data_IF_903039152488
#
_entry.id   IF_903039152488
#
_cell.length_a   1.000
_cell.length_b   1.000
_cell.length_c   1.000
_cell.angle_alpha   90.00
_cell.angle_beta   90.00
_cell.angle_gamma   90.00
#
_symmetry.space_group_name_H-M   'P 1'
#
loop_
_entity.id
_entity.type
_entity.pdbx_description
1 polymer ?
#
# COMPACT_ATOMS: atom_id res chain seq x y z
N UNK A 1 71.77 -45.97 -13.66
CA UNK A 1 71.44 -45.61 -14.85
C UNK A 1 69.88 -45.40 -15.29
N UNK A 2 69.43 -44.37 -15.44
CA UNK A 2 67.44 -44.49 -15.79
C UNK A 2 67.41 -45.75 -17.19
N UNK A 3 66.39 -45.96 -17.35
CA UNK A 3 65.04 -45.66 -17.93
C UNK A 3 63.64 -46.58 -17.22
N UNK A 4 62.79 -45.40 -16.95
CA UNK A 4 61.73 -44.89 -17.98
C UNK A 4 60.83 -45.69 -18.59
N UNK A 5 59.97 -46.79 -18.11
CA UNK A 5 59.15 -46.95 -19.07
C UNK A 5 57.39 -46.56 -19.26
N UNK A 6 56.69 -45.68 -19.41
CA UNK A 6 55.95 -44.91 -19.10
C UNK A 6 54.97 -46.19 -19.69
N UNK A 7 53.82 -45.65 -19.06
CA UNK A 7 52.20 -46.61 -19.17
C UNK A 7 51.50 -45.36 -19.53
N UNK A 8 50.52 -45.63 -20.27
CA UNK A 8 49.67 -44.88 -20.81
C UNK A 8 48.44 -45.28 -20.61
N UNK A 9 47.66 -44.66 -20.39
CA UNK A 9 46.26 -44.51 -19.54
C UNK A 9 45.36 -43.06 -20.13
N UNK A 10 44.85 -44.29 -21.52
CA UNK A 10 43.56 -42.92 -22.01
C UNK A 10 42.51 -42.28 -20.51
N UNK A 11 42.71 -41.55 -20.70
CA UNK A 11 41.72 -40.67 -20.25
C UNK A 11 41.20 -39.92 -21.28
N UNK A 12 40.11 -40.41 -21.87
CA UNK A 12 39.01 -39.37 -22.97
C UNK A 12 38.68 -37.92 -21.90
N UNK A 13 39.18 -37.21 -22.32
CA UNK A 13 38.82 -35.90 -22.05
C UNK A 13 37.77 -35.54 -23.09
N UNK A 14 36.23 -35.42 -22.79
CA UNK A 14 35.35 -35.01 -23.61
C UNK A 14 35.24 -33.46 -23.63
N UNK A 15 35.56 -32.68 -24.23
CA UNK A 15 35.10 -31.18 -24.08
C UNK A 15 33.86 -30.73 -23.87
N UNK A 16 33.56 -30.97 -22.85
CA UNK A 16 31.65 -30.24 -23.23
C UNK A 16 31.78 -28.86 -23.54
N UNK A 17 31.55 -28.37 -24.42
CA UNK A 17 31.55 -26.85 -24.89
C UNK A 17 30.17 -26.47 -23.82
N UNK A 18 30.76 -25.45 -23.09
CA UNK A 18 30.18 -24.69 -22.32
C UNK A 18 28.96 -23.94 -23.31
N UNK A 19 27.64 -24.27 -22.89
CA UNK A 19 27.14 -23.27 -23.54
C UNK A 19 27.14 -21.88 -22.85
N UNK A 20 27.70 -20.95 -24.40
CA UNK A 20 27.24 -19.95 -24.74
C UNK A 20 26.39 -19.43 -24.51
N UNK A 21 25.60 -19.45 -23.10
CA UNK A 21 24.54 -18.80 -23.13
C UNK A 21 25.15 -17.18 -22.66
N UNK A 22 24.36 -16.51 -24.13
CA UNK A 22 24.39 -15.24 -24.18
C UNK A 22 23.52 -14.69 -23.24
N UNK A 23 24.48 -14.40 -22.17
CA UNK A 23 23.37 -13.09 -21.00
C UNK A 23 23.09 -11.94 -22.07
N UNK A 24 21.86 -12.04 -22.39
CA UNK A 24 21.02 -10.74 -22.42
C UNK A 24 21.50 -9.92 -21.44
N UNK A 25 21.95 -8.97 -21.47
CA UNK A 25 21.64 -7.78 -21.05
C UNK A 25 19.98 -7.08 -21.42
N UNK A 26 19.43 -7.85 -20.22
CA UNK A 26 17.67 -6.90 -20.23
C UNK A 26 18.26 -5.50 -19.55
N UNK A 27 17.31 -4.86 -20.33
CA UNK A 27 17.22 -3.22 -20.81
C UNK A 27 16.58 -3.13 -19.64
N UNK A 28 16.37 -2.11 -19.07
CA UNK A 28 14.95 -1.33 -18.22
C UNK A 28 13.53 -1.92 -18.48
N UNK A 29 13.60 -1.40 -19.80
CA UNK A 29 12.07 -2.01 -20.56
C UNK A 29 12.02 -3.17 -21.16
N UNK A 30 12.95 -4.32 -21.18
CA UNK A 30 12.71 -5.75 -21.09
C UNK A 30 11.98 -6.33 -19.78
N UNK A 31 12.22 -5.89 -18.58
CA UNK A 31 11.75 -6.04 -17.44
C UNK A 31 10.12 -5.85 -17.17
N UNK A 32 10.00 -5.41 -17.92
CA UNK A 32 8.66 -4.53 -17.94
C UNK A 32 7.62 -5.63 -19.51
N UNK A 33 7.84 -6.19 -20.17
CA UNK A 33 7.69 -7.00 -20.77
C UNK A 33 7.53 -8.64 -20.64
N UNK A 34 6.44 -9.02 -21.53
CA UNK A 34 5.98 -10.63 -21.45
C UNK A 34 5.56 -10.77 -23.17
N UNK A 35 6.45 -11.64 -23.64
CA UNK A 35 5.75 -11.85 -24.85
C UNK A 35 5.01 -13.31 -24.91
N UNK A 36 3.85 -12.85 -25.39
CA UNK A 36 2.64 -13.97 -25.64
C UNK A 36 2.42 -15.01 -26.82
N UNK A 37 2.51 -15.95 -26.75
CA UNK A 37 2.34 -17.01 -28.01
C UNK A 37 0.85 -16.82 -28.45
N UNK A 38 -0.44 -16.01 -27.26
CA UNK A 38 -1.50 -16.06 -27.68
C UNK A 38 -2.83 -15.58 -26.63
N UNK A 39 -3.45 -15.17 -26.53
CA UNK A 39 -4.69 -14.11 -26.58
C UNK A 39 -5.77 -15.68 -25.36
N UNK A 40 -5.54 -16.42 -26.11
CA UNK A 40 -6.61 -17.38 -25.34
C UNK A 40 -5.88 -18.64 -24.81
N UNK A 41 -4.34 -19.00 -24.17
CA UNK A 41 -3.48 -19.88 -24.32
C UNK A 41 -3.40 -19.63 -22.59
N UNK A 42 -2.99 -18.15 -22.48
CA UNK A 42 -2.35 -17.99 -20.94
C UNK A 42 -3.46 -17.74 -19.91
N UNK A 43 -3.50 -18.17 -19.24
CA UNK A 43 -4.02 -18.23 -17.41
C UNK A 43 -3.46 -16.98 -16.88
N UNK A 44 -4.26 -16.14 -16.74
CA UNK A 44 -3.42 -14.89 -15.64
C UNK A 44 -3.12 -15.65 -14.27
N UNK A 45 -1.45 -15.57 -15.06
CA UNK A 45 -0.32 -16.11 -13.35
C UNK A 45 -1.13 -15.61 -12.44
N UNK A 46 -1.15 -16.25 -10.97
CA UNK A 46 -1.39 -16.08 -9.81
C UNK A 46 -0.17 -15.28 -9.03
N UNK A 47 -0.51 -13.87 -8.69
CA UNK A 47 0.61 -12.94 -7.86
C UNK A 47 0.44 -13.94 -6.76
N UNK A 48 1.98 -13.82 -6.17
CA UNK A 48 1.99 -14.93 -5.01
C UNK A 48 1.08 -14.16 -3.96
N UNK A 49 0.66 -14.81 -2.71
CA UNK A 49 0.14 -14.00 -1.89
C UNK A 49 1.07 -14.66 -0.46
N UNK A 50 2.34 -13.84 -0.75
CA UNK A 50 3.29 -13.58 0.29
C UNK A 50 2.74 -12.66 1.60
N UNK A 51 2.17 -13.78 2.54
CA UNK A 51 1.84 -12.45 3.31
C UNK A 51 2.51 -12.80 4.95
N UNK A 52 3.10 -11.88 5.02
CA UNK A 52 3.84 -12.29 6.20
C UNK A 52 2.95 -11.80 7.24
N UNK A 53 2.54 -12.04 8.33
CA UNK A 53 1.45 -12.06 9.35
C UNK A 53 2.12 -11.42 10.36
N UNK A 54 1.71 -9.72 10.36
CA UNK A 54 2.16 -9.06 11.76
C UNK A 54 1.43 -9.65 13.12
N UNK A 55 3.00 -10.26 13.65
CA UNK A 55 3.00 -11.00 14.79
C UNK A 55 2.80 -10.13 16.00
N UNK A 56 3.40 -9.07 16.45
CA UNK A 56 3.77 -8.31 17.75
C UNK A 56 2.79 -6.78 17.13
N UNK A 57 2.96 -5.99 18.23
CA UNK A 57 2.29 -4.37 18.12
C UNK A 57 3.94 -3.69 17.65
N UNK A 58 3.74 -2.27 17.06
CA UNK A 58 4.96 -1.71 16.35
C UNK A 58 5.96 -1.72 17.81
N UNK A 59 6.75 -0.95 17.51
CA UNK A 59 8.06 -1.04 18.48
C UNK A 59 7.71 0.45 19.48
N UNK A 60 7.30 0.77 18.82
CA UNK A 60 7.26 2.24 19.92
C UNK A 60 6.07 2.20 20.52
N UNK A 61 4.95 1.39 20.20
CA UNK A 61 3.82 0.88 21.25
C UNK A 61 4.05 -0.02 22.77
N UNK A 62 3.86 0.60 23.62
CA UNK A 62 4.03 -0.42 24.67
C UNK A 62 2.56 -0.94 25.12
N UNK A 63 2.51 -2.32 25.35
CA UNK A 63 1.55 -2.78 25.20
C UNK A 63 1.57 -3.87 26.89
N UNK A 64 0.35 -3.44 27.58
CA UNK A 64 -0.05 -4.06 28.96
C UNK A 64 -1.19 -4.39 29.13
N UNK A 65 -1.42 -5.64 30.08
CA UNK A 65 -2.72 -6.01 30.29
C UNK A 65 -3.51 -5.07 30.60
N UNK A 66 -4.78 -4.87 29.47
CA UNK A 66 -5.73 -4.14 30.17
C UNK A 66 -6.47 -4.15 31.39
N UNK A 67 -7.03 -3.19 32.53
CA UNK A 67 -7.62 -3.52 33.70
C UNK A 67 -9.21 -3.26 33.12
N UNK A 68 -9.25 -2.55 31.41
CA UNK A 68 -10.80 -2.47 30.96
C UNK A 68 -11.13 -4.07 30.34
N UNK A 69 -10.07 -4.67 30.61
CA UNK A 69 -9.99 -6.39 29.54
C UNK A 69 -11.95 -6.64 28.83
N UNK A 70 -11.66 -6.57 27.62
CA UNK A 70 -12.44 -7.18 26.32
C UNK A 70 -12.29 -7.97 25.09
N UNK A 71 -12.34 -9.64 25.75
CA UNK A 71 -12.66 -10.54 25.21
C UNK A 71 -12.94 -9.99 23.28
N UNK A 72 -11.74 -10.02 22.25
CA UNK A 72 -11.88 -9.40 20.86
C UNK A 72 -13.02 -10.45 20.64
N UNK A 73 -13.64 -9.53 19.83
CA UNK A 73 -15.09 -10.60 18.73
C UNK A 73 -15.79 -9.99 17.85
N UNK A 74 -15.25 -10.80 16.78
CA UNK A 74 -16.14 -10.42 15.14
C UNK A 74 -16.71 -10.62 15.38
N UNK A 75 -18.14 -9.62 14.99
CA UNK A 75 -19.11 -10.63 14.42
C UNK A 75 -19.96 -9.46 13.23
N UNK A 76 -20.45 -9.78 12.14
CA UNK A 76 -20.94 -8.90 10.82
C UNK A 76 -22.00 -7.85 11.98
N UNK A 77 -22.91 -8.76 12.99
CA UNK A 77 -23.99 -7.27 13.85
C UNK A 77 -22.96 -6.83 14.66
N UNK A 78 -22.03 -6.81 15.15
CA UNK A 78 -21.09 -5.93 15.83
C UNK A 78 -20.56 -4.91 15.03
N UNK A 79 -20.22 -5.44 13.64
CA UNK A 79 -19.33 -4.09 12.78
C UNK A 79 -20.95 -3.21 12.09
N UNK A 80 -21.57 -3.87 11.89
CA UNK A 80 -23.09 -2.89 11.64
C UNK A 80 -23.52 -2.04 12.71
N UNK A 81 -23.00 -2.55 13.59
CA UNK A 81 -23.77 -1.78 14.64
C UNK A 81 -22.39 -0.78 14.96
N UNK A 82 -21.30 -1.15 14.64
CA UNK A 82 -20.52 0.07 15.04
C UNK A 82 -20.19 1.24 13.76
N UNK A 83 -20.38 1.08 12.56
CA UNK A 83 -20.92 1.43 11.16
C UNK A 83 -22.14 2.21 11.69
N UNK A 84 -23.11 2.18 11.74
CA UNK A 84 -24.33 2.92 12.12
C UNK A 84 -23.77 3.77 13.54
N UNK A 85 -23.68 3.37 14.27
CA UNK A 85 -23.06 4.43 15.44
C UNK A 85 -21.94 5.53 14.92
N UNK A 86 -20.83 5.25 14.14
CA UNK A 86 -20.02 6.18 13.35
C UNK A 86 -20.74 6.95 12.93
N UNK A 87 -21.68 6.55 11.92
CA UNK A 87 -22.71 7.37 10.66
C UNK A 87 -23.37 8.39 11.34
N UNK A 88 -24.59 7.67 12.48
CA UNK A 88 -25.15 8.82 13.32
C UNK A 88 -24.04 9.71 14.18
N UNK A 89 -23.03 9.44 14.64
CA UNK A 89 -22.09 9.98 15.38
C UNK A 89 -21.60 11.54 14.41
N UNK A 90 -21.24 11.47 13.31
CA UNK A 90 -20.96 12.03 12.03
C UNK A 90 -21.84 12.97 11.43
N UNK A 91 -23.00 12.43 11.41
CA UNK A 91 -24.26 12.99 11.08
C UNK A 91 -24.75 14.15 11.87
N UNK A 92 -24.37 14.03 12.53
CA UNK A 92 -24.94 15.14 13.86
C UNK A 92 -24.59 16.68 13.92
N UNK A 93 -25.67 17.38 14.22
CA UNK A 93 -24.91 19.20 13.81
C UNK A 93 -23.87 19.46 15.27
N UNK A 94 -24.12 18.80 16.16
CA UNK A 94 -22.91 18.86 17.07
C UNK A 94 -21.32 18.34 16.78
N UNK A 95 -21.21 17.30 15.91
CA UNK A 95 -20.05 16.90 15.55
C UNK A 95 -19.43 17.64 13.88
N UNK A 96 -20.76 18.21 13.29
CA UNK A 96 -20.22 19.07 12.01
C UNK A 96 -19.91 20.55 12.73
N UNK A 97 -20.29 20.65 13.60
CA UNK A 97 -20.20 22.28 14.24
C UNK A 97 -18.85 22.27 14.86
N UNK A 98 -18.15 20.89 15.40
CA UNK A 98 -16.77 20.65 15.62
C UNK A 98 -15.92 20.37 15.12
N UNK A 99 -16.23 19.64 13.97
CA UNK A 99 -15.01 18.76 13.20
C UNK A 99 -15.10 19.09 11.89
N UNK A 100 -16.33 20.25 11.27
CA UNK A 100 -16.30 20.42 10.08
C UNK A 100 -15.42 21.44 9.39
N UNK A 101 -14.85 22.00 10.16
CA UNK A 101 -13.14 22.85 9.81
C UNK A 101 -12.22 22.32 9.45
N UNK A 102 -12.01 21.12 10.59
CA UNK A 102 -11.30 19.53 10.37
C UNK A 102 -11.26 18.89 9.33
N UNK A 103 -12.15 18.32 9.36
CA UNK A 103 -13.13 18.00 7.78
C UNK A 103 -12.65 18.34 6.56
N UNK A 104 -13.11 19.65 6.48
CA UNK A 104 -12.57 21.00 5.43
C UNK A 104 -10.70 20.56 4.84
N UNK A 105 -9.99 20.84 6.52
CA UNK A 105 -8.73 21.39 5.92
C UNK A 105 -8.58 19.48 5.80
N UNK A 106 -8.78 18.68 6.14
CA UNK A 106 -8.51 16.99 5.83
C UNK A 106 -9.26 16.34 5.80
N UNK A 107 -9.57 16.53 4.34
CA UNK A 107 -10.42 15.56 3.77
C UNK A 107 -10.01 14.00 3.84
N UNK A 108 -11.13 13.08 3.80
CA UNK A 108 -11.31 11.97 4.38
C UNK A 108 -10.89 11.22 6.00
N UNK A 109 -10.19 12.19 6.40
CA UNK A 109 -10.41 11.67 7.96
C UNK A 109 -11.79 11.88 8.41
N UNK A 110 -11.80 10.95 9.55
CA UNK A 110 -12.75 11.38 10.40
C UNK A 110 -12.59 11.19 12.18
N UNK A 111 -13.08 12.44 12.65
CA UNK A 111 -12.60 12.89 14.12
C UNK A 111 -13.54 12.05 14.94
N UNK A 112 -12.86 11.82 15.72
CA UNK A 112 -13.36 10.99 17.21
C UNK A 112 -13.47 11.69 18.71
N UNK A 113 -12.35 12.16 19.17
CA UNK A 113 -12.34 12.66 19.92
C UNK A 113 -10.98 13.20 20.02
N UNK A 114 -11.65 14.91 21.37
CA UNK A 114 -10.50 15.83 21.06
C UNK A 114 -9.97 16.07 22.66
N UNK A 115 -9.31 16.19 22.99
CA UNK A 115 -8.16 16.61 24.42
C UNK A 115 -6.98 17.43 24.28
N UNK A 116 -7.24 18.07 25.02
CA UNK A 116 -5.81 19.54 25.42
C UNK A 116 -5.18 19.59 23.95
N UNK A 117 -6.07 20.16 23.05
CA UNK A 117 -5.71 20.00 21.54
C UNK A 117 -5.68 19.64 21.24
N UNK A 118 -5.41 18.17 21.09
CA UNK A 118 -5.19 17.20 20.16
C UNK A 118 -6.85 16.58 19.77
N UNK A 119 -6.14 16.07 18.54
CA UNK A 119 -7.67 15.35 18.11
C UNK A 119 -7.47 14.20 17.65
N UNK A 120 -8.23 12.68 18.40
CA UNK A 120 -7.91 11.71 17.78
C UNK A 120 -8.81 11.57 16.26
N UNK A 121 -8.20 11.01 15.28
CA UNK A 121 -8.45 10.54 13.95
C UNK A 121 -8.34 9.62 13.23
N UNK A 122 -9.26 8.95 12.35
CA UNK A 122 -8.80 8.08 11.96
C UNK A 122 -9.11 8.11 10.11
N UNK A 123 -8.42 7.67 9.04
CA UNK A 123 -8.44 7.42 8.36
C UNK A 123 -8.19 6.26 7.43
N UNK A 124 -8.33 6.18 6.18
CA UNK A 124 -8.43 5.20 5.55
C UNK A 124 -7.03 3.99 6.21
N UNK A 125 -5.69 4.52 6.45
CA UNK A 125 -4.72 3.68 6.98
C UNK A 125 -4.45 3.44 8.18
N UNK A 126 -5.19 4.40 9.28
CA UNK A 126 -5.32 3.78 10.22
C UNK A 126 -5.75 5.01 11.27
N UNK A 127 -5.06 4.97 12.73
CA UNK A 127 -5.44 5.99 13.95
C UNK A 127 -4.08 7.29 13.74
N UNK A 128 -4.75 8.15 13.81
CA UNK A 128 -4.27 9.36 13.35
C UNK A 128 -4.64 10.57 15.29
N UNK A 129 -3.19 11.40 15.79
CA UNK A 129 -3.66 12.27 15.99
C UNK A 129 -3.22 13.65 15.45
N UNK A 130 -4.23 14.66 16.09
CA UNK A 130 -4.36 15.97 15.09
C UNK A 130 -3.84 17.15 15.61
N UNK A 131 -3.06 17.58 15.53
CA UNK A 131 -2.65 19.07 16.06
C UNK A 131 -3.54 20.21 15.68
N UNK A 132 -3.77 20.88 16.69
CA UNK A 132 -4.08 21.90 16.26
C UNK A 132 -3.22 22.99 16.10
N UNK A 133 -2.27 23.45 15.06
CA UNK A 133 -1.54 24.66 14.87
C UNK A 133 -2.30 25.86 14.19
N UNK A 134 -1.58 27.20 14.47
CA UNK A 134 -1.64 28.07 13.87
C UNK A 134 -1.57 27.95 12.20
N UNK A 135 -0.94 27.71 11.62
CA UNK A 135 -0.70 27.05 10.33
C UNK A 135 -1.28 26.56 9.51
N UNK A 136 -2.27 25.13 10.51
CA UNK A 136 -3.44 24.68 10.32
C UNK A 136 -3.19 23.23 10.96
N UNK A 137 -4.24 22.31 10.77
CA UNK A 137 -3.58 21.35 11.55
C UNK A 137 -2.87 19.87 10.99
N UNK A 138 -1.93 19.51 11.62
CA UNK A 138 -1.19 19.02 11.51
C UNK A 138 -1.63 17.24 11.61
N UNK A 139 -1.73 16.43 11.64
CA UNK A 139 -1.83 15.41 11.58
C UNK A 139 -0.58 14.15 11.98
N UNK A 140 -0.62 13.27 12.50
CA UNK A 140 0.47 12.17 13.37
C UNK A 140 0.28 10.89 13.06
N UNK A 141 0.62 10.15 12.29
CA UNK A 141 0.21 8.72 12.05
C UNK A 141 0.56 7.79 13.20
N UNK A 142 -0.44 7.19 13.88
CA UNK A 142 -0.06 6.42 15.16
C UNK A 142 0.64 5.07 15.05
N UNK A 143 0.97 4.59 13.84
CA UNK A 143 1.26 3.13 13.53
C UNK A 143 0.30 1.86 14.23
N UNK A 144 -1.09 2.24 14.24
CA UNK A 144 -1.98 1.15 14.06
C UNK A 144 -2.63 1.14 13.10
N UNK A 145 -2.64 0.21 11.88
CA UNK A 145 -3.32 0.19 11.13
C UNK A 145 -4.76 -0.40 11.18
N UNK A 146 -5.72 -0.75 10.49
CA UNK A 146 -6.73 -1.51 10.47
C UNK A 146 -6.55 -2.97 11.24
N UNK A 147 -5.44 -3.23 11.32
CA UNK A 147 -5.20 -4.64 11.63
C UNK A 147 -5.07 -4.73 12.95
N UNK A 148 -5.12 -3.46 13.66
CA UNK A 148 -5.29 -3.30 15.03
C UNK A 148 -6.46 -3.02 15.42
N UNK A 149 -7.44 -4.03 16.68
CA UNK A 149 -8.55 -3.74 16.58
C UNK A 149 -8.28 -2.58 17.78
N UNK A 150 -9.42 -1.43 17.93
CA UNK A 150 -8.80 -0.43 19.20
C UNK A 150 -10.50 -0.46 19.55
N UNK A 151 -10.97 -0.68 20.78
CA UNK A 151 -11.82 -1.01 21.42
C UNK A 151 -12.27 0.65 21.99
N UNK A 152 -13.76 0.36 21.41
CA UNK A 152 -14.60 1.89 21.84
C UNK A 152 -13.97 3.13 20.76
N UNK A 153 -13.27 3.09 20.08
CA UNK A 153 -12.88 3.97 18.59
C UNK A 153 -14.19 4.79 18.80
N UNK A 154 -15.44 4.37 18.44
CA UNK A 154 -16.53 4.86 17.82
C UNK A 154 -17.22 5.94 19.16
N UNK A 155 -16.98 5.52 20.69
CA UNK A 155 -17.78 6.31 21.91
C UNK A 155 -17.50 7.52 21.69
N UNK A 156 -18.28 8.68 21.30
CA UNK A 156 -17.85 10.37 21.61
C UNK A 156 -17.03 10.72 23.36
N UNK A 157 -15.74 11.52 22.65
CA UNK A 157 -15.48 11.87 23.87
C UNK A 157 -14.33 10.91 24.65
N UNK A 158 -14.23 9.81 24.28
CA UNK A 158 -13.83 9.03 25.14
C UNK A 158 -12.06 9.43 25.25
N UNK A 159 -11.87 9.32 26.31
CA UNK A 159 -10.58 9.24 26.85
C UNK A 159 -9.30 8.59 26.34
N UNK A 160 -8.58 9.53 25.58
CA UNK A 160 -7.01 8.62 24.37
C UNK A 160 -5.74 9.76 25.35
N UNK A 161 -6.02 10.43 26.23
CA UNK A 161 -4.46 11.05 26.67
C UNK A 161 -4.39 11.18 28.25
N UNK A 162 -3.13 10.49 28.66
CA UNK A 162 -3.08 10.31 29.69
C UNK A 162 -1.13 11.12 29.75
N UNK A 163 -1.03 12.23 30.60
CA UNK A 163 0.24 12.62 30.71
C UNK A 163 0.11 13.07 29.03
N UNK A 164 1.94 12.99 29.00
CA UNK A 164 2.31 12.84 27.62
C UNK A 164 2.36 11.84 26.35
N UNK A 165 1.51 10.62 26.80
CA UNK A 165 0.91 9.70 26.14
C UNK A 165 -0.75 9.12 25.78
N UNK A 166 -0.47 8.67 24.25
CA UNK A 166 -1.66 8.17 23.89
C UNK A 166 -2.04 7.30 24.54
N UNK A 167 -3.33 6.56 25.16
CA UNK A 167 -3.24 5.37 25.85
C UNK A 167 -4.56 4.94 24.86
N UNK A 168 -5.17 3.71 24.96
CA UNK A 168 -6.34 3.55 23.93
C UNK A 168 -6.24 1.70 24.50
N UNK A 169 -7.38 1.08 24.75
CA UNK A 169 -7.50 0.09 24.63
C UNK A 169 -7.58 -0.79 23.28
N UNK A 170 -6.98 -2.22 23.07
CA UNK A 170 -7.30 -2.45 21.86
C UNK A 170 -6.31 -4.01 21.86
N UNK A 171 -6.59 -4.81 20.96
CA UNK A 171 -6.44 -5.87 20.83
C UNK A 171 -5.74 -6.05 19.20
N UNK A 172 -4.58 -6.77 19.59
CA UNK A 172 -4.11 -7.89 18.55
C UNK A 172 -4.53 -8.67 17.72
N UNK A 173 -4.96 -8.63 16.18
CA UNK A 173 -5.40 -9.67 15.68
C UNK A 173 -4.44 -9.68 14.43
N UNK A 174 -4.60 -10.74 13.84
CA UNK A 174 -4.48 -11.13 12.48
C UNK A 174 -5.02 -11.67 11.90
N UNK A 175 -5.55 -11.30 10.20
CA UNK A 175 -6.93 -11.88 9.47
C UNK A 175 -5.96 -13.20 9.00
N UNK A 176 -6.84 -13.92 8.48
CA UNK A 176 -6.38 -15.44 7.98
C UNK A 176 -7.36 -15.49 6.78
N UNK A 177 -6.86 -15.32 5.73
CA UNK A 177 -7.47 -15.70 4.55
C UNK A 177 -7.35 -17.00 4.30
N UNK A 178 -8.22 -17.60 3.83
CA UNK A 178 -8.68 -19.11 3.58
C UNK A 178 -8.33 -19.32 2.09
N UNK A 179 -9.25 -18.33 1.08
CA UNK A 179 -9.53 -18.78 -0.36
C UNK A 179 -9.29 -17.54 -0.92
N UNK A 180 -9.36 -17.31 -2.42
CA UNK A 180 -9.19 -16.72 -3.83
C UNK A 180 -10.95 -16.58 -3.66
N UNK A 181 -12.08 -16.62 -2.95
CA UNK A 181 -13.36 -16.63 -3.42
C UNK A 181 -13.31 -15.36 -2.23
N UNK A 182 -14.13 -14.94 -2.32
CA UNK A 182 -14.68 -13.48 -1.53
C UNK A 182 -15.46 -13.91 0.01
N UNK A 183 -14.37 -14.86 0.77
CA UNK A 183 -14.90 -15.44 1.96
C UNK A 183 -14.24 -14.11 2.82
N UNK A 184 -15.56 -13.89 3.81
CA UNK A 184 -15.76 -13.66 4.78
C UNK A 184 -14.26 -13.46 5.68
N UNK A 185 -13.07 -12.09 5.87
CA UNK A 185 -12.31 -12.58 7.07
C UNK A 185 -12.37 -12.99 7.86
N UNK A 186 -11.45 -14.10 8.49
CA UNK A 186 -11.82 -14.74 9.64
C UNK A 186 -10.38 -13.91 10.43
N UNK A 187 -10.74 -13.15 11.66
CA UNK A 187 -9.98 -12.88 12.75
C UNK A 187 -9.22 -13.95 13.38
N UNK A 188 -7.76 -14.26 14.01
CA UNK A 188 -7.39 -15.10 14.64
C UNK A 188 -6.70 -14.32 15.55
N UNK A 189 -7.30 -14.52 17.09
CA UNK A 189 -6.87 -12.96 18.14
C UNK A 189 -5.25 -13.24 18.44
N UNK A 190 -4.43 -12.69 18.05
CA UNK A 190 -2.76 -12.82 18.57
C UNK A 190 -2.48 -12.63 19.98
N UNK A 191 -3.10 -11.33 20.62
CA UNK A 191 -3.53 -10.59 21.90
C UNK A 191 -4.45 -10.12 22.09
N UNK A 192 -5.10 -10.67 23.20
CA UNK A 192 -6.32 -10.07 23.83
C UNK A 192 -6.13 -8.73 24.17
N UNK A 193 -7.20 -7.80 24.53
CA UNK A 193 -7.02 -6.11 24.92
C UNK A 193 -6.00 -6.06 25.80
N UNK A 194 -4.95 -5.39 25.13
CA UNK A 194 -3.97 -4.10 26.05
C UNK A 194 -4.73 -2.93 25.91
N UNK A 195 -3.83 -2.29 27.22
CA UNK A 195 -4.17 -1.32 27.11
C UNK A 195 -2.84 -0.94 26.60
N UNK A 196 -2.51 0.10 25.36
CA UNK A 196 -1.77 0.54 24.77
C UNK A 196 -1.55 1.78 24.91
N UNK A 197 0.27 1.89 25.15
CA UNK A 197 0.41 3.22 25.30
C UNK A 197 1.54 3.81 24.61
N UNK A 198 1.53 5.02 24.02
CA UNK A 198 2.21 5.71 22.65
C UNK A 198 2.91 6.74 23.40
N UNK A 199 3.69 7.55 23.21
CA UNK A 199 4.63 8.77 23.76
C UNK A 199 4.34 9.69 22.95
N UNK A 200 3.41 10.87 23.24
CA UNK A 200 3.48 11.94 22.11
C UNK A 200 4.87 12.26 21.67
N UNK A 201 6.02 12.16 21.95
CA UNK A 201 7.13 12.94 21.80
C UNK A 201 7.68 11.95 20.07
N UNK A 202 7.67 10.55 20.65
CA UNK A 202 7.44 9.59 19.20
C UNK A 202 6.61 10.03 18.30
N UNK A 203 5.53 9.83 18.15
CA UNK A 203 4.21 10.41 17.01
C UNK A 203 4.76 11.65 16.48
N UNK A 204 5.67 13.01 17.57
CA UNK A 204 5.91 14.08 16.61
C UNK A 204 7.06 14.57 16.10
N UNK A 205 8.02 13.01 15.97
CA UNK A 205 8.69 12.87 15.64
C UNK A 205 8.94 12.93 13.86
N UNK A 206 9.45 13.90 13.85
CA UNK A 206 9.46 14.35 11.64
C UNK A 206 10.98 14.81 11.50
N UNK A 207 11.86 13.98 11.84
CA UNK A 207 13.00 13.77 11.35
C UNK A 207 13.89 14.70 10.48
N UNK A 208 13.48 14.72 9.51
CA UNK A 208 13.90 15.26 8.04
C UNK A 208 13.29 16.74 8.00
N UNK A 209 12.26 16.79 8.55
CA UNK A 209 11.34 18.53 8.57
C UNK A 209 10.39 18.71 7.41
N UNK A 210 10.31 17.39 6.35
CA UNK A 210 9.67 17.62 5.66
C UNK A 210 7.67 17.79 5.25
N UNK A 211 7.19 17.21 6.18
CA UNK A 211 5.85 17.53 6.73
C UNK A 211 5.15 16.05 7.84
N UNK A 212 5.42 15.11 6.90
CA UNK A 212 5.39 13.52 7.87
C UNK A 212 6.25 13.58 8.80
N UNK A 213 5.05 12.17 9.56
CA UNK A 213 6.27 11.88 10.96
C UNK A 213 6.58 10.62 10.70
N UNK A 214 8.05 10.43 11.31
CA UNK A 214 8.43 9.20 11.00
C UNK A 214 7.66 7.37 10.78
N UNK A 215 7.41 7.50 11.51
CA UNK A 215 6.24 6.66 12.04
C UNK A 215 5.28 6.49 10.29
N UNK A 216 4.78 7.59 9.59
CA UNK A 216 4.10 7.40 8.69
C UNK A 216 4.99 7.43 7.02
N UNK A 217 6.34 7.45 7.23
CA UNK A 217 7.38 7.32 5.98
C UNK A 217 7.30 6.28 6.35
N UNK A 218 8.12 5.58 7.43
CA UNK A 218 8.29 3.82 7.41
C UNK A 218 7.03 3.07 7.06
N UNK A 219 6.14 3.35 7.21
CA UNK A 219 4.75 3.06 7.14
C UNK A 219 4.44 3.10 5.32
N UNK A 220 4.88 3.74 4.51
CA UNK A 220 4.74 4.23 3.30
C UNK A 220 6.06 3.51 2.85
N UNK A 221 7.02 3.49 3.45
CA UNK A 221 7.96 2.79 2.98
C UNK A 221 9.24 3.87 2.23
N UNK A 222 9.36 4.95 3.11
CA UNK A 222 9.66 6.24 2.78
C UNK A 222 11.14 6.37 3.95
N UNK A 223 12.02 7.28 3.73
CA UNK A 223 13.36 7.44 4.03
C UNK A 223 13.00 8.64 5.58
N UNK A 224 12.69 8.19 6.85
CA UNK A 224 12.52 9.42 7.51
C UNK A 224 13.51 10.19 7.50
N UNK A 225 14.39 10.14 7.23
CA UNK A 225 15.79 11.45 7.48
C UNK A 225 15.97 12.21 6.55
N UNK A 226 15.45 11.53 5.32
CA UNK A 226 15.24 12.39 3.82
C UNK A 226 14.01 13.02 3.67
N UNK A 227 14.02 14.42 3.44
CA UNK A 227 12.71 14.97 3.00
C UNK A 227 12.56 14.69 1.56
N UNK A 228 13.45 14.02 0.60
CA UNK A 228 13.43 13.90 -0.88
C UNK A 228 13.54 12.39 -0.97
N UNK A 229 12.85 11.55 -0.63
CA UNK A 229 13.31 10.29 -0.71
C UNK A 229 13.72 9.48 -2.20
N UNK A 230 13.58 9.70 -2.64
CA UNK A 230 13.35 9.48 -4.14
C UNK A 230 14.05 9.92 -5.07
N UNK A 231 15.02 11.25 -4.98
CA UNK A 231 16.00 12.09 -5.09
C UNK A 231 15.41 12.78 -6.08
N UNK A 232 14.35 12.92 -6.77
CA UNK A 232 13.70 13.65 -7.61
C UNK A 232 13.97 15.59 -7.55
N UNK A 233 13.54 15.94 -6.50
CA UNK A 233 13.80 17.27 -5.59
C UNK A 233 12.08 17.99 -5.29
N UNK A 234 11.46 17.02 -5.02
CA UNK A 234 10.17 17.52 -4.45
C UNK A 234 10.47 16.90 -2.79
N UNK A 235 9.60 17.46 -1.44
CA UNK A 235 9.56 16.85 -0.44
C UNK A 235 8.62 15.72 -0.28
N UNK A 236 8.51 14.74 0.66
CA UNK A 236 7.99 13.84 0.21
C UNK A 236 5.81 13.90 0.53
N UNK A 237 6.11 14.79 1.38
CA UNK A 237 5.07 15.31 1.88
C UNK A 237 3.93 16.03 0.52
N UNK A 238 4.53 16.26 -0.27
CA UNK A 238 4.24 17.32 -1.54
C UNK A 238 4.41 16.59 -2.93
N UNK A 239 5.30 15.44 -2.84
CA UNK A 239 5.57 14.64 -4.23
C UNK A 239 3.78 13.33 -4.73
N UNK A 240 3.99 13.33 -5.59
CA UNK A 240 2.58 12.94 -6.21
C UNK A 240 3.13 11.31 -6.10
N UNK A 241 4.37 11.16 -6.47
CA UNK A 241 5.07 9.55 -6.13
C UNK A 241 6.20 9.57 -5.59
N UNK A 242 6.26 9.82 -4.09
CA UNK A 242 7.71 10.24 -3.17
C UNK A 242 8.80 8.91 -3.23
N UNK A 243 8.10 7.95 -3.84
CA UNK A 243 8.51 6.46 -4.03
C UNK A 243 9.77 6.42 -4.97
N UNK A 244 9.32 6.81 -6.41
CA UNK A 244 10.14 7.21 -7.69
C UNK A 244 10.32 8.43 -8.27
N UNK A 245 11.38 8.26 -8.55
CA UNK A 245 12.02 9.54 -9.27
C UNK A 245 10.94 9.87 -10.57
N UNK A 246 10.63 10.43 -11.38
CA UNK A 246 10.15 10.55 -12.69
C UNK A 246 10.91 9.77 -13.26
N UNK A 247 10.24 9.72 -14.34
CA UNK A 247 11.04 9.26 -15.72
C UNK A 247 10.16 9.51 -16.91
N UNK A 248 10.68 10.55 -18.23
CA UNK A 248 9.76 10.70 -19.32
C UNK A 248 10.02 9.48 -20.10
N UNK A 249 9.54 8.30 -20.39
CA UNK A 249 9.17 7.22 -21.66
C UNK A 249 7.62 7.39 -22.03
N UNK A 250 7.97 7.02 -23.38
CA UNK A 250 6.22 6.60 -23.68
C UNK A 250 5.69 5.92 -22.81
N UNK A 251 6.05 5.13 -22.53
CA UNK A 251 5.11 3.76 -21.49
C UNK A 251 4.75 4.70 -20.21
N UNK A 252 5.41 5.86 -19.61
CA UNK A 252 4.63 6.57 -18.84
C UNK A 252 3.39 7.58 -19.45
N UNK A 253 3.68 8.05 -20.39
CA UNK A 253 2.91 8.82 -21.19
C UNK A 253 1.22 7.50 -21.61
N UNK A 254 1.34 6.67 -21.46
CA UNK A 254 0.44 5.55 -21.98
C UNK A 254 -0.45 5.22 -20.67
N UNK A 255 0.42 5.09 -19.78
CA UNK A 255 -0.07 4.92 -17.72
C UNK A 255 -0.83 5.85 -17.46
N UNK A 256 -0.13 7.32 -17.62
CA UNK A 256 -0.98 8.35 -16.83
C UNK A 256 -2.50 9.23 -17.86
N UNK A 257 -2.51 8.38 -19.01
CA UNK A 257 -3.50 8.23 -20.00
C UNK A 257 -4.76 7.55 -19.28
N UNK A 258 -4.14 6.37 -18.59
CA UNK A 258 -5.15 5.11 -17.73
C UNK A 258 -5.36 5.95 -16.46
N UNK A 259 -4.02 6.69 -15.78
CA UNK A 259 -4.88 7.48 -14.16
C UNK A 259 -5.80 8.51 -14.31
N UNK A 260 -5.62 9.35 -15.25
CA UNK A 260 -6.46 10.69 -15.66
C UNK A 260 -7.88 9.87 -15.84
N UNK A 261 -8.50 8.93 -15.58
CA UNK A 261 -9.92 9.00 -15.25
C UNK A 261 -10.06 8.65 -14.42
N UNK A 262 -9.32 8.47 -13.01
CA UNK A 262 -9.92 8.71 -11.41
C UNK A 262 -9.92 9.86 -10.93
N UNK A 263 -10.99 9.92 -10.03
CA UNK A 263 -11.00 11.27 -9.43
C UNK A 263 -9.94 11.74 -8.39
N UNK A 264 -9.64 12.94 -8.61
CA UNK A 264 -8.74 14.17 -7.83
C UNK A 264 -8.84 13.65 -6.33
N UNK A 265 -7.92 12.91 -5.53
CA UNK A 265 -7.23 13.25 -4.03
C UNK A 265 -7.13 14.36 -3.51
N UNK A 266 -7.27 14.70 -2.50
CA UNK A 266 -7.90 16.13 -1.95
C UNK A 266 -7.02 15.67 -0.71
N UNK A 267 -6.78 15.36 -0.16
CA UNK A 267 -5.61 14.85 1.16
C UNK A 267 -4.23 14.92 0.64
N UNK A 268 -3.25 15.42 1.50
CA UNK A 268 -1.44 14.93 1.39
C UNK A 268 -1.60 13.75 2.34
N UNK A 269 -2.68 13.07 2.89
CA UNK A 269 -2.77 11.57 3.72
C UNK A 269 -3.26 10.67 2.99
N UNK A 270 -3.43 10.87 1.82
CA UNK A 270 -4.51 9.61 1.14
C UNK A 270 -3.84 9.66 -0.19
N UNK A 271 -4.02 8.37 -0.82
CA UNK A 271 -2.66 7.95 -2.13
C UNK A 271 -3.66 6.70 -2.37
N UNK A 272 -3.77 7.11 -4.53
CA UNK A 272 -3.76 5.70 -4.69
C UNK A 272 -2.84 4.63 -4.61
N UNK A 273 -2.83 3.33 -4.36
CA UNK A 273 -1.42 2.43 -4.23
C UNK A 273 -2.02 1.15 -5.47
N UNK A 274 -0.87 0.99 -5.76
CA UNK A 274 -0.83 0.36 -6.85
C UNK A 274 0.30 -1.02 -6.61
N UNK A 275 -0.18 -1.70 -7.39
CA UNK A 275 0.87 -2.97 -7.58
C UNK A 275 1.08 -3.36 -8.80
N UNK A 276 2.38 -3.10 -8.81
CA UNK A 276 2.41 -3.34 -9.92
C UNK A 276 4.47 -3.82 -9.93
N UNK A 277 4.48 -4.50 -10.74
CA UNK A 277 6.42 -5.21 -11.40
C UNK A 277 6.70 -4.90 -12.35
N UNK A 278 6.14 -3.25 -13.24
CA UNK A 278 6.58 -3.02 -14.53
C UNK A 278 7.95 -1.90 -13.88
N UNK A 279 8.85 -1.77 -14.04
CA UNK A 279 9.56 -0.18 -14.07
C UNK A 279 9.15 0.70 -13.80
N UNK A 280 9.05 1.11 -15.21
CA UNK A 280 8.65 2.07 -16.03
C UNK A 280 7.37 3.18 -15.33
N UNK A 281 6.28 2.01 -15.06
CA UNK A 281 5.05 2.20 -14.39
C UNK A 281 5.55 2.55 -12.75
N UNK A 282 6.26 2.53 -12.51
CA UNK A 282 6.94 2.68 -10.71
C UNK A 282 7.18 4.31 -10.99
N UNK A 283 7.39 4.91 -12.02
CA UNK A 283 8.21 6.38 -12.17
C UNK A 283 6.83 6.93 -13.01
N UNK A 284 6.07 6.92 -12.53
CA UNK A 284 4.77 7.89 -13.05
C UNK A 284 4.37 9.46 -11.96
N UNK A 285 4.13 10.23 -12.38
CA UNK A 285 3.98 11.72 -11.61
C UNK A 285 2.33 12.05 -12.07
N UNK A 286 1.29 12.02 -11.89
CA UNK A 286 0.23 12.38 -12.08
C UNK A 286 0.01 14.01 -11.62
N UNK A 287 -0.49 14.89 -12.45
CA UNK A 287 -0.91 16.06 -12.43
C UNK A 287 -1.46 16.62 -10.93
N UNK A 288 -2.46 15.58 -10.60
CA UNK A 288 -3.65 16.33 -9.72
C UNK A 288 -4.07 14.30 -8.58
N UNK A 289 -3.23 13.69 -8.31
CA UNK A 289 -3.44 12.66 -7.70
C UNK A 289 -1.90 11.97 -6.93
N UNK A 290 -1.92 11.38 -6.20
CA UNK A 290 -1.01 10.99 -5.45
C UNK A 290 -1.09 9.66 -6.08
N UNK A 291 0.30 8.97 -5.68
CA UNK A 291 0.47 7.49 -5.90
C UNK A 291 1.05 6.60 -4.80
N UNK A 292 1.17 5.74 -4.42
CA UNK A 292 2.16 5.25 -3.72
C UNK A 292 1.94 3.54 -4.66
N UNK A 293 3.07 3.55 -5.28
CA UNK A 293 3.43 2.39 -6.51
C UNK A 293 4.19 1.71 -5.15
N UNK A 294 3.81 -0.23 -5.71
CA UNK A 294 4.73 -0.90 -4.86
C UNK A 294 5.05 -1.97 -5.62
N UNK A 295 6.18 -2.71 -5.60
CA UNK A 295 6.50 -4.20 -6.20
C UNK A 295 5.89 -5.15 -5.64
N UNK A 296 5.95 -6.45 -6.05
CA UNK A 296 5.39 -7.89 -4.92
C UNK A 296 6.46 -8.17 -4.17
N UNK A 297 7.74 -7.55 -3.94
CA UNK A 297 8.33 -7.75 -3.28
C UNK A 297 8.93 -6.80 -2.56
N UNK A 298 8.33 -5.50 -1.83
CA UNK A 298 8.22 -4.48 -1.40
C UNK A 298 8.07 -5.04 -0.07
N UNK A 299 8.96 -4.19 0.60
CA UNK A 299 8.53 -4.97 2.32
C UNK A 299 7.93 -3.55 3.22
N UNK A 300 7.45 -2.46 2.65
CA UNK A 300 6.48 -1.80 3.89
C UNK A 300 5.57 -2.20 4.21
N UNK A 301 5.43 -1.28 5.53
CA UNK A 301 4.25 -2.29 6.62
C UNK A 301 2.67 -2.18 5.46
N UNK A 302 2.36 -0.50 5.01
CA UNK A 302 1.55 -1.00 3.99
C UNK A 302 1.20 -2.15 3.79
N UNK A 303 1.88 -2.72 2.42
CA UNK A 303 1.89 -3.84 1.93
C UNK A 303 1.71 -4.80 2.86
N UNK A 304 2.53 -5.09 4.31
CA UNK A 304 2.41 -6.03 4.76
C UNK A 304 1.74 -6.46 5.68
N UNK A 305 0.56 -5.34 6.07
CA UNK A 305 -0.35 -5.29 7.28
C UNK A 305 -1.70 -5.62 6.36
N UNK A 306 -2.46 -4.87 4.71
CA UNK A 306 -3.57 -5.38 4.34
C UNK A 306 -3.24 -5.32 2.39
N UNK A 307 -2.87 -5.82 2.04
CA UNK A 307 -2.43 -5.95 0.47
C UNK A 307 -3.68 -6.14 0.01
N UNK A 308 -5.11 -6.00 -0.04
CA UNK A 308 -6.17 -6.24 -1.15
C UNK A 308 -7.20 -4.72 0.00
N UNK A 309 -7.15 -4.80 1.14
CA UNK A 309 -7.63 -3.52 1.11
C UNK A 309 -7.07 -1.96 1.04
N UNK A 310 -5.90 -2.03 0.90
CA UNK A 310 -4.86 -0.85 0.11
C UNK A 310 -4.76 -1.07 -1.17
N UNK A 311 -4.13 -2.19 -1.81
CA UNK A 311 -4.09 -2.01 -3.49
C UNK A 311 -5.41 -2.82 -3.80
N UNK A 312 -6.46 -1.85 -4.26
CA UNK A 312 -7.61 -2.48 -4.91
C UNK A 312 -7.04 -2.32 -6.27
N UNK A 313 -6.33 -1.77 -7.04
CA UNK A 313 -5.42 -1.25 -8.15
C UNK A 313 -3.99 -2.38 -8.07
N UNK A 314 -4.39 -3.10 -9.36
CA UNK A 314 -3.29 -4.17 -9.74
C UNK A 314 -2.58 -4.39 -11.27
N UNK A 315 -1.64 -4.06 -11.69
CA UNK A 315 -1.76 -4.14 -13.13
C UNK A 315 -0.32 -5.20 -13.25
N UNK A 316 -0.90 -5.73 -13.99
CA UNK A 316 0.44 -6.90 -14.56
C UNK A 316 1.80 -6.33 -15.39
N UNK A 317 2.80 -7.12 -15.73
CA UNK A 317 3.79 -6.77 -16.89
C UNK A 317 2.71 -6.88 -18.58
N UNK A 318 3.43 -5.67 -19.26
CA UNK A 318 3.04 -5.33 -20.53
C UNK A 318 3.16 -6.88 -21.03
N UNK A 319 2.03 -7.37 -22.19
CA UNK A 319 1.87 -8.17 -22.89
C UNK A 319 2.11 -7.78 -24.23
N UNK A 320 2.90 -8.57 -24.58
CA UNK A 320 2.94 -8.46 -26.39
C UNK A 320 2.51 -9.71 -27.14
N UNK A 321 2.03 -9.21 -28.15
CA UNK A 321 1.15 -10.35 -29.26
C UNK A 321 1.91 -10.55 -30.95
N UNK A 322 2.77 -11.14 -31.51
CA UNK A 322 3.47 -11.30 -32.41
C UNK A 322 1.98 -10.90 -33.53
N UNK A 323 0.22 -11.26 -33.17
CA UNK A 323 -0.40 -11.07 -34.16
C UNK A 323 -1.28 -9.46 -34.13
N UNK A 324 -0.54 -8.78 -32.89
CA UNK A 324 -0.96 -7.46 -32.94
C UNK A 324 0.15 -6.41 -32.92
N UNK A 325 1.21 -6.50 -34.02
CA UNK A 325 2.39 -5.44 -33.67
C UNK A 325 1.80 -4.10 -33.36
N UNK A 326 2.34 -3.76 -32.53
CA UNK A 326 1.70 -2.31 -32.28
C UNK A 326 1.05 -1.93 -31.30
N UNK A 327 0.75 -3.39 -30.41
CA UNK A 327 -0.53 -2.54 -29.73
C UNK A 327 0.48 -3.14 -27.81
N UNK A 328 0.11 -2.39 -27.02
CA UNK A 328 0.33 -3.15 -25.70
C UNK A 328 -1.06 -3.67 -25.15
N UNK A 329 -0.69 -4.42 -24.31
CA UNK A 329 -1.44 -5.29 -23.49
C UNK A 329 -1.47 -5.39 -22.06
N UNK A 330 -2.21 -4.79 -21.57
CA UNK A 330 -2.03 -5.31 -19.20
C UNK A 330 -2.96 -5.69 -18.76
N UNK A 331 -3.29 -6.79 -18.49
CA UNK A 331 -4.20 -6.86 -17.07
C UNK A 331 -3.94 -6.90 -15.98
N UNK A 332 -5.26 -6.02 -15.84
CA UNK A 332 -5.46 -5.18 -14.35
C UNK A 332 -6.81 -5.90 -13.71
N UNK A 333 -6.39 -5.63 -11.93
CA UNK A 333 -7.54 -5.66 -11.01
C UNK A 333 -8.00 -4.46 -10.88
N UNK A 334 -9.11 -3.77 -10.15
CA UNK A 334 -9.61 -2.72 -9.59
C UNK A 334 -10.99 -3.03 -8.57
N UNK A 335 -11.15 -2.41 -8.00
CA UNK A 335 -12.52 -2.75 -6.74
C UNK A 335 -13.71 -3.49 -7.86
N UNK A 336 -13.62 -2.70 -9.17
CA UNK A 336 -14.77 -3.29 -10.11
C UNK A 336 -14.90 -4.76 -10.26
N UNK A 337 -13.95 -5.30 -10.58
CA UNK A 337 -13.44 -6.03 -10.94
C UNK A 337 -12.05 -6.69 -11.55
N UNK A 338 -11.85 -7.41 -12.78
CA UNK A 338 -10.33 -7.65 -13.72
C UNK A 338 -11.10 -8.00 -15.08
N UNK A 339 -9.91 -7.45 -15.70
CA UNK A 339 -9.88 -7.01 -17.00
C UNK A 339 -9.10 -7.13 -18.37
N UNK A 340 -8.84 -6.75 -19.38
CA UNK A 340 -8.00 -6.33 -19.92
C UNK A 340 -7.50 -4.26 -20.27
N UNK A 341 -6.51 -4.45 -20.67
CA UNK A 341 -6.39 -2.71 -20.60
C UNK A 341 -4.97 -3.06 -21.79
N UNK A 342 -5.76 -2.15 -23.46
CA UNK A 342 -5.53 -2.31 -24.51
C UNK A 342 -4.53 -1.02 -24.93
N UNK A 343 -3.46 -0.30 -25.31
CA UNK A 343 -2.57 0.94 -25.65
C UNK A 343 -1.98 0.71 -26.79
N UNK A 344 -2.61 1.46 -28.18
CA UNK A 344 -2.20 1.74 -29.31
C UNK A 344 -1.33 3.10 -29.25
N UNK A 345 -0.06 3.31 -29.80
CA UNK A 345 0.44 4.32 -30.34
C UNK A 345 -0.14 5.08 -31.40
N UNK A 346 -0.91 6.37 -31.46
CA UNK A 346 -1.03 6.65 -32.76
C UNK A 346 -0.06 8.11 -32.70
N UNK A 347 -0.23 8.64 -34.00
CA UNK A 347 0.20 10.03 -34.33
C UNK A 347 -0.40 11.16 -33.51
N UNK A 348 -1.81 11.19 -33.00
CA UNK A 348 -2.21 11.62 -32.10
C UNK A 348 -2.17 11.26 -30.33
N UNK A 349 -1.18 10.75 -29.84
CA UNK A 349 -0.71 10.32 -28.80
C UNK A 349 -1.43 8.40 -28.93
N UNK A 350 -1.31 8.13 -27.28
CA UNK A 350 -1.85 6.71 -26.94
C UNK A 350 -3.57 6.95 -27.10
N UNK A 351 -3.89 5.81 -27.60
CA UNK A 351 -5.44 5.35 -27.43
C UNK A 351 -4.91 3.98 -26.71
N UNK A 352 -5.97 4.17 -25.41
CA UNK A 352 -6.38 3.50 -24.41
C UNK A 352 -8.21 2.60 -24.69
N UNK A 353 -7.95 1.53 -24.68
CA UNK A 353 -8.92 0.89 -24.01
C UNK A 353 -9.35 -0.22 -22.77
N UNK A 354 -10.29 0.21 -22.00
CA UNK A 354 -10.43 -1.00 -21.04
C UNK A 354 -11.60 -1.91 -21.08
N UNK A 355 -11.20 -3.07 -20.93
CA UNK A 355 -12.62 -3.69 -21.33
C UNK A 355 -12.56 -4.66 -19.95
N UNK A 356 -13.23 -4.87 -19.12
CA UNK A 356 -13.85 -6.04 -17.98
C UNK A 356 -14.10 -7.38 -18.10
N UNK A 357 -13.59 -8.75 -17.70
CA UNK A 357 -13.54 -9.83 -18.06
C UNK A 357 -14.87 -10.13 -17.42
N UNK A 358 -15.44 -10.73 -18.28
CA UNK A 358 -17.20 -11.07 -17.42
C UNK A 358 -17.01 -12.32 -17.10
N UNK A 359 -16.75 -12.33 -15.84
CA UNK A 359 -17.04 -13.99 -14.96
C UNK A 359 -18.81 -14.26 -15.31
N UNK A 360 -19.15 -15.25 -16.20
CA UNK A 360 -20.63 -15.69 -16.00
C UNK A 360 -20.53 -16.52 -15.12
N UNK A 361 -20.35 -16.56 -13.76
CA UNK A 361 -20.57 -17.29 -12.28
C UNK A 361 -21.24 -18.77 -13.27
N UNK A 362 -20.47 -19.81 -13.04
CA UNK A 362 -20.73 -20.92 -12.64
C UNK A 362 -21.39 -21.84 -11.25
#
# INVERSE_FOLDING_TARGET
MKPLILCSLLLLYACEKAPTGTATTDTKEDLCYESKEGINYDRPKQMPLGYTKQQAFPAHITASTSPSFRAFSYSEQKRQLEKQQLEESTGSASYKQKYGPLEKALPGFTFLSTQNGLTLAKNRYGLWIVRSETSGPKPYFLGLTPSYYVDNLYKRDEPFLREDRIVLDGALVTMERLSRVPMRPRYKVLKESQELSIPLSTLFKDSDGDGYNDLFEEFLGLHPLRKDSDGDGLNDSEDPNPRYKPSSGDLTGLYLKILKEQTPLRSAYEFIEILTDCPDFLAVHPDHQRLLLYKTEDQAALKMDVIDSYFPIKYSRIQTYKDYPGVLFMDFSDQVGTGTLSGEKTPRGWQTTKKYTLTFGL
#
